data_IF_683321914963
#
_entry.id   IF_683321914963
#
_cell.length_a   1.000
_cell.length_b   1.000
_cell.length_c   1.000
_cell.angle_alpha   90.00
_cell.angle_beta   90.00
_cell.angle_gamma   90.00
#
_symmetry.space_group_name_H-M   'P 1'
#
loop_
_entity.id
_entity.type
_entity.pdbx_description
1 polymer ?
#
# COMPACT_ATOMS: atom_id res chain seq x y z
N UNK A 1 -72.01 14.18 -6.10
CA UNK A 1 -70.76 14.49 -5.63
C UNK A 1 -70.52 13.61 -4.41
N UNK A 2 -69.91 13.02 -3.81
CA UNK A 2 -69.39 12.58 -2.40
C UNK A 2 -68.63 12.00 -2.23
N UNK A 3 -67.22 12.81 -1.51
CA UNK A 3 -66.08 12.60 -0.99
C UNK A 3 -65.56 11.58 -0.93
N UNK A 4 -64.61 11.00 -1.07
CA UNK A 4 -63.51 9.80 -1.17
C UNK A 4 -62.07 10.47 -1.18
N UNK A 5 -61.93 10.89 -0.32
CA UNK A 5 -60.46 11.19 0.30
C UNK A 5 -60.29 11.45 1.71
N UNK A 6 -60.19 10.55 2.34
CA UNK A 6 -59.70 10.12 3.93
C UNK A 6 -59.40 8.52 4.22
N UNK A 7 -58.79 7.81 4.08
CA UNK A 7 -58.52 6.72 4.60
C UNK A 7 -57.37 5.88 4.03
N UNK A 8 -56.16 6.53 4.26
CA UNK A 8 -54.53 6.43 3.61
C UNK A 8 -53.65 6.46 4.54
N UNK A 9 -53.42 7.40 5.25
CA UNK A 9 -52.48 7.97 5.90
C UNK A 9 -51.86 7.17 7.39
N UNK A 10 -52.60 5.89 7.96
CA UNK A 10 -52.53 5.58 9.36
C UNK A 10 -51.66 3.81 9.77
N UNK A 11 -51.08 3.54 7.83
CA UNK A 11 -50.45 2.20 7.61
C UNK A 11 -48.87 2.95 7.49
N UNK A 12 -48.43 4.07 7.76
CA UNK A 12 -46.71 4.06 7.69
C UNK A 12 -46.51 4.72 9.12
N UNK A 13 -47.15 4.31 10.65
CA UNK A 13 -46.87 4.26 11.37
C UNK A 13 -46.61 3.33 12.46
N UNK A 14 -45.98 1.99 12.03
CA UNK A 14 -45.70 0.89 13.29
C UNK A 14 -44.30 0.10 12.87
N UNK A 15 -43.20 0.52 12.10
CA UNK A 15 -42.15 -0.29 12.12
C UNK A 15 -41.24 0.36 12.60
N UNK A 16 -41.13 0.67 13.94
CA UNK A 16 -39.69 0.66 14.86
C UNK A 16 -38.99 -0.12 14.59
N UNK A 17 -37.69 -0.25 14.17
CA UNK A 17 -37.15 -1.34 14.06
C UNK A 17 -37.07 -1.34 15.65
N UNK A 18 -36.59 -2.63 15.82
CA UNK A 18 -36.08 -3.05 17.25
C UNK A 18 -34.97 -3.02 18.02
N UNK A 19 -33.97 -2.53 16.96
CA UNK A 19 -32.43 -2.10 17.12
C UNK A 19 -32.29 -0.80 18.26
N UNK A 20 -32.76 -0.63 19.19
CA UNK A 20 -32.72 0.40 20.46
C UNK A 20 -31.22 1.24 19.74
N UNK A 21 -32.26 2.37 20.13
CA UNK A 21 -31.03 3.97 19.67
C UNK A 21 -30.40 3.81 20.59
N UNK A 22 -29.03 3.57 21.37
CA UNK A 22 -27.85 4.08 22.02
C UNK A 22 -27.22 4.95 21.16
N UNK A 23 -26.91 6.48 21.29
CA UNK A 23 -25.78 7.08 20.84
C UNK A 23 -24.82 6.58 20.89
N UNK A 24 -23.78 6.33 19.75
CA UNK A 24 -22.40 5.88 19.94
C UNK A 24 -21.82 5.98 20.88
N UNK A 25 -21.15 5.66 21.77
CA UNK A 25 -20.31 5.97 22.90
C UNK A 25 -19.41 6.60 22.55
N UNK A 26 -19.16 7.92 23.47
CA UNK A 26 -18.26 9.09 23.49
C UNK A 26 -16.80 8.57 23.74
N UNK A 27 -16.25 7.05 23.94
CA UNK A 27 -15.44 6.75 23.35
C UNK A 27 -14.79 6.90 22.01
N UNK A 28 -15.87 6.63 21.29
CA UNK A 28 -15.60 6.46 19.42
C UNK A 28 -15.30 7.72 19.20
N UNK A 29 -15.70 9.12 19.45
CA UNK A 29 -15.48 10.18 19.33
C UNK A 29 -13.71 10.53 19.21
N UNK A 30 -13.85 10.20 20.58
CA UNK A 30 -12.45 9.85 21.06
C UNK A 30 -11.37 9.18 20.57
N UNK A 31 -11.63 7.92 20.29
CA UNK A 31 -10.36 7.15 19.24
C UNK A 31 -10.38 7.80 18.19
N UNK A 32 -11.87 7.99 17.59
CA UNK A 32 -11.86 9.58 16.31
C UNK A 32 -10.84 9.80 16.34
N UNK A 33 -10.94 10.82 17.11
CA UNK A 33 -9.40 12.09 17.25
C UNK A 33 -8.49 11.99 17.31
N UNK A 34 -8.25 11.16 18.33
CA UNK A 34 -6.77 10.34 18.24
C UNK A 34 -6.14 9.67 17.35
N UNK A 35 -6.71 9.34 16.51
CA UNK A 35 -6.51 8.55 15.12
C UNK A 35 -7.19 8.99 13.81
N UNK A 36 -7.37 9.75 13.84
CA UNK A 36 -8.21 10.52 12.70
C UNK A 36 -7.12 11.51 11.69
N UNK A 37 -6.28 12.36 12.03
CA UNK A 37 -5.28 13.35 11.72
C UNK A 37 -4.52 12.41 10.55
N UNK A 38 -4.31 11.25 10.16
CA UNK A 38 -3.61 10.36 9.52
C UNK A 38 -3.85 9.42 9.17
N UNK A 39 -4.61 8.22 10.06
CA UNK A 39 -4.47 6.95 10.08
C UNK A 39 -5.86 6.38 9.20
N UNK A 40 -6.89 7.05 8.74
CA UNK A 40 -8.50 7.08 8.84
C UNK A 40 -8.85 7.57 7.77
N UNK A 41 -8.37 7.81 6.90
CA UNK A 41 -8.91 9.14 5.42
C UNK A 41 -9.17 7.45 4.20
N UNK A 42 -8.47 6.44 4.63
CA UNK A 42 -8.90 5.15 3.65
C UNK A 42 -10.32 4.68 4.35
N UNK A 43 -10.49 5.27 5.65
CA UNK A 43 -12.04 4.19 6.20
C UNK A 43 -13.21 5.44 5.75
N UNK A 44 -12.94 6.67 5.57
CA UNK A 44 -13.87 7.70 5.63
C UNK A 44 -14.59 7.45 4.02
N UNK A 45 -13.05 7.34 3.26
CA UNK A 45 -13.94 6.94 1.85
C UNK A 45 -14.69 6.30 1.57
N UNK A 46 -14.61 4.67 2.14
CA UNK A 46 -15.16 3.80 2.46
C UNK A 46 -16.07 4.18 2.70
N UNK A 47 -16.88 4.78 4.38
CA UNK A 47 -17.77 4.99 4.72
C UNK A 47 -18.78 5.99 4.03
N UNK A 48 -18.67 6.67 3.05
CA UNK A 48 -19.46 7.33 2.43
C UNK A 48 -19.94 6.31 1.12
N UNK A 49 -19.02 5.44 0.22
CA UNK A 49 -19.74 4.94 -0.74
C UNK A 49 -20.37 3.66 0.00
N UNK A 50 -20.57 3.00 1.17
CA UNK A 50 -21.23 2.36 2.14
C UNK A 50 -22.58 3.02 2.67
N UNK A 51 -22.47 4.21 3.20
CA UNK A 51 -23.57 4.98 3.54
C UNK A 51 -24.85 5.44 1.98
N UNK A 52 -23.98 5.68 1.04
CA UNK A 52 -24.35 6.16 -0.29
C UNK A 52 -25.26 4.47 -0.75
N UNK A 53 -25.07 3.28 -0.70
CA UNK A 53 -25.62 2.20 -1.27
C UNK A 53 -26.13 1.31 -0.26
N UNK A 54 -26.46 1.59 0.83
CA UNK A 54 -27.00 0.08 1.81
C UNK A 54 -27.69 1.13 2.85
N UNK A 55 -28.25 2.25 3.33
CA UNK A 55 -29.07 2.42 4.13
C UNK A 55 -28.53 2.01 5.44
N UNK A 56 -29.19 2.85 6.56
CA UNK A 56 -28.23 3.14 7.59
C UNK A 56 -27.86 1.41 8.49
N UNK A 57 -29.42 0.80 8.56
CA UNK A 57 -28.91 -0.62 8.83
C UNK A 57 -28.00 -1.43 8.07
N UNK A 58 -27.46 -1.26 7.11
CA UNK A 58 -26.51 -2.49 6.72
C UNK A 58 -25.02 -1.47 7.13
N UNK A 59 -24.89 -0.30 7.48
CA UNK A 59 -23.61 0.24 7.88
C UNK A 59 -24.14 -0.34 9.44
N UNK A 60 -24.57 -0.14 10.07
CA UNK A 60 -24.70 -0.91 11.63
C UNK A 60 -24.44 -2.41 11.67
N UNK A 61 -25.02 -2.98 10.74
CA UNK A 61 -24.18 -3.99 10.76
C UNK A 61 -22.82 -4.88 10.59
N UNK A 62 -22.17 -4.03 9.64
CA UNK A 62 -21.14 -4.11 9.10
C UNK A 62 -20.42 -3.47 10.19
N UNK A 63 -20.54 -2.56 11.01
CA UNK A 63 -19.82 -1.60 12.09
C UNK A 63 -19.84 -2.95 13.80
N UNK A 64 -20.99 -3.55 13.85
CA UNK A 64 -20.92 -4.60 14.39
C UNK A 64 -20.05 -5.92 14.06
N UNK A 65 -19.98 -6.39 12.90
CA UNK A 65 -18.97 -7.23 12.90
C UNK A 65 -17.12 -6.92 12.60
N UNK A 66 -17.07 -5.89 12.23
CA UNK A 66 -15.78 -5.43 12.45
C UNK A 66 -15.55 -5.34 13.94
N UNK A 67 -16.24 -4.93 14.48
CA UNK A 67 -16.10 -4.12 15.94
C UNK A 67 -14.84 -5.69 16.94
N UNK A 68 -16.19 -6.82 16.37
CA UNK A 68 -15.22 -8.19 16.93
C UNK A 68 -15.02 -9.24 16.11
N UNK A 69 -14.25 -8.40 14.55
CA UNK A 69 -13.47 -9.56 14.20
C UNK A 69 -11.61 -9.05 14.41
N UNK A 70 -11.33 -10.07 15.29
CA UNK A 70 -9.83 -10.25 15.70
C UNK A 70 -8.86 -10.20 14.50
N UNK A 71 -9.49 -11.01 13.22
CA UNK A 71 -8.67 -11.26 12.24
C UNK A 71 -8.51 -9.11 11.33
N UNK A 72 -9.83 -8.74 11.51
CA UNK A 72 -9.91 -7.66 11.09
C UNK A 72 -8.83 -6.39 11.71
N UNK A 73 -9.09 -6.10 13.40
CA UNK A 73 -8.05 -5.76 14.40
C UNK A 73 -6.43 -6.05 13.83
N UNK A 74 -6.35 -7.09 13.51
CA UNK A 74 -5.35 -7.55 13.58
C UNK A 74 -4.41 -6.82 11.94
N UNK A 75 -4.87 -6.99 11.10
CA UNK A 75 -4.90 -6.78 9.50
C UNK A 75 -4.95 -5.06 9.70
N UNK A 76 -5.89 -4.07 10.81
CA UNK A 76 -5.32 -2.92 11.08
C UNK A 76 -4.50 -2.40 11.80
N UNK A 77 -4.23 -3.06 12.64
CA UNK A 77 -2.53 -2.70 13.71
C UNK A 77 -1.85 -3.08 12.78
N UNK A 78 -1.40 -4.29 11.88
CA UNK A 78 -0.11 -4.19 10.82
C UNK A 78 -0.48 -2.79 10.12
N UNK A 79 -1.36 -2.37 9.37
CA UNK A 79 -1.12 -1.50 8.42
C UNK A 79 -1.05 0.19 9.25
N UNK A 80 -1.19 -0.08 10.37
CA UNK A 80 -1.14 1.34 11.13
C UNK A 80 0.06 1.07 11.53
N UNK A 81 1.04 0.36 11.99
CA UNK A 81 2.10 0.19 12.21
C UNK A 81 3.22 0.35 10.88
N UNK A 82 2.75 -0.11 9.60
CA UNK A 82 3.25 0.21 8.37
C UNK A 82 3.66 1.82 8.44
N UNK A 83 2.28 2.54 8.51
CA UNK A 83 2.17 3.61 7.80
C UNK A 83 2.73 4.63 9.00
N UNK A 84 2.85 4.53 10.46
CA UNK A 84 3.42 5.42 11.52
C UNK A 84 4.84 5.14 10.86
N UNK A 85 5.24 3.48 10.23
CA UNK A 85 6.79 3.97 10.34
C UNK A 85 7.01 4.28 9.08
N UNK A 86 6.61 4.02 8.30
CA UNK A 86 6.62 5.18 6.97
C UNK A 86 6.92 6.68 7.52
N UNK A 87 5.65 6.97 7.63
CA UNK A 87 5.45 8.29 8.42
C UNK A 87 7.01 8.77 8.73
N UNK A 88 7.46 7.82 10.14
CA UNK A 88 8.44 8.42 10.87
C UNK A 88 9.60 8.42 10.24
N UNK A 89 10.35 7.93 8.62
CA UNK A 89 10.87 7.69 7.98
C UNK A 89 11.16 8.63 7.34
N UNK A 90 9.67 9.38 6.69
CA UNK A 90 9.92 10.95 6.04
C UNK A 90 10.06 11.94 6.68
N UNK A 91 9.61 11.70 7.61
CA UNK A 91 9.74 12.88 9.07
C UNK A 91 11.27 12.66 9.05
N UNK A 92 12.02 12.38 9.60
CA UNK A 92 13.45 12.10 9.49
C UNK A 92 14.04 12.91 8.22
N UNK A 93 13.36 12.67 7.56
CA UNK A 93 13.99 13.32 6.01
C UNK A 93 13.32 15.06 5.81
N UNK A 94 12.64 15.56 6.81
CA UNK A 94 11.74 16.32 6.16
C UNK A 94 10.87 16.42 5.31
N UNK A 95 10.19 15.41 4.80
CA UNK A 95 9.01 14.78 4.21
C UNK A 95 7.83 14.43 4.63
N UNK A 96 7.87 14.75 5.93
CA UNK A 96 6.43 14.08 7.12
C UNK A 96 5.23 14.84 7.32
N UNK A 97 5.70 16.37 6.97
CA UNK A 97 4.09 17.14 6.78
C UNK A 97 4.01 17.29 5.38
N UNK A 98 3.22 18.20 5.23
CA UNK A 98 2.54 18.49 3.89
C UNK A 98 3.57 18.61 2.44
N UNK A 99 3.18 18.22 1.89
CA UNK A 99 4.07 18.43 0.02
C UNK A 99 4.14 19.92 -0.11
N UNK A 100 3.09 20.76 -0.17
CA UNK A 100 2.96 22.21 -0.56
C UNK A 100 2.13 22.52 0.56
N UNK A 101 1.74 24.23 0.71
CA UNK A 101 1.14 24.77 1.35
C UNK A 101 -0.42 24.23 0.62
N UNK A 102 -0.46 24.13 -0.60
CA UNK A 102 -1.70 23.83 -1.44
C UNK A 102 -1.57 22.56 -2.07
N UNK A 103 -0.88 21.66 -1.31
CA UNK A 103 -1.32 20.37 -1.21
C UNK A 103 -2.73 19.95 -2.18
N UNK A 104 -2.57 19.08 -3.18
CA UNK A 104 -4.17 18.90 -3.79
C UNK A 104 -4.45 17.27 -2.76
N UNK A 105 -5.66 17.03 -2.74
CA UNK A 105 -6.67 15.57 -1.97
C UNK A 105 -6.05 14.31 -2.19
N UNK A 106 -5.53 14.28 -4.01
CA UNK A 106 -4.66 13.51 -4.83
C UNK A 106 -3.52 13.55 -4.03
N UNK A 107 -2.64 14.43 -4.08
CA UNK A 107 -0.82 14.21 -3.72
C UNK A 107 -1.17 13.63 -1.56
N UNK A 108 -2.57 14.68 -1.37
CA UNK A 108 -2.26 13.76 0.00
C UNK A 108 -2.77 12.42 0.33
N UNK A 109 -3.80 11.99 -0.58
CA UNK A 109 -4.27 10.39 -0.85
C UNK A 109 -2.95 9.72 -0.33
N UNK A 110 -1.77 10.29 -1.75
CA UNK A 110 -1.14 9.20 -2.34
C UNK A 110 0.31 9.01 -0.98
N UNK A 111 0.32 10.13 -0.51
CA UNK A 111 1.42 9.76 0.36
C UNK A 111 0.98 8.87 1.85
N UNK A 112 -0.42 8.86 2.05
CA UNK A 112 -0.71 8.14 2.97
C UNK A 112 -1.30 6.64 3.16
N UNK A 113 -1.98 6.44 1.70
CA UNK A 113 -2.39 4.79 1.62
C UNK A 113 -1.74 4.83 0.96
N UNK A 114 -0.52 5.54 -0.32
CA UNK A 114 0.10 4.78 -0.92
C UNK A 114 2.23 4.54 -0.24
N UNK A 115 2.59 5.63 -0.51
CA UNK A 115 3.98 5.94 -0.01
C UNK A 115 4.82 5.42 1.49
N UNK A 116 3.26 6.01 2.32
CA UNK A 116 3.69 5.91 4.02
C UNK A 116 3.79 4.24 4.35
N UNK A 117 2.37 3.66 4.12
CA UNK A 117 2.43 2.58 4.15
C UNK A 117 3.68 0.98 3.44
N UNK A 118 3.95 1.52 2.46
CA UNK A 118 5.27 0.70 1.75
C UNK A 118 6.33 0.75 1.97
N UNK A 119 6.66 2.35 2.41
CA UNK A 119 7.90 2.72 2.92
C UNK A 119 8.03 2.41 4.21
N UNK A 120 6.99 1.99 5.20
CA UNK A 120 7.02 1.37 6.73
C UNK A 120 7.46 -0.16 5.98
N UNK A 121 6.55 -0.60 5.27
CA UNK A 121 7.20 -2.12 4.96
C UNK A 121 8.36 -2.24 4.45
N UNK A 122 8.96 -1.74 3.90
CA UNK A 122 10.27 -1.30 3.18
C UNK A 122 11.43 -0.63 4.38
N UNK A 123 10.85 -0.15 5.18
CA UNK A 123 12.03 -0.02 6.49
C UNK A 123 12.03 -1.08 7.10
N UNK A 124 10.69 -1.62 7.78
CA UNK A 124 10.88 -2.84 8.50
C UNK A 124 11.68 -4.74 7.55
N UNK A 125 11.75 -4.34 6.08
CA UNK A 125 12.25 -5.07 6.02
C UNK A 125 13.92 -5.22 5.72
N UNK A 126 14.14 -3.68 5.33
CA UNK A 126 15.39 -3.40 5.40
C UNK A 126 16.24 -3.71 7.07
N UNK A 127 15.24 -2.90 7.98
CA UNK A 127 15.84 -3.46 8.94
C UNK A 127 16.33 -4.85 9.62
N UNK A 128 15.26 -6.12 8.92
CA UNK A 128 15.51 -7.58 9.16
C UNK A 128 16.92 -7.75 8.50
N UNK A 129 16.91 -7.13 6.98
CA UNK A 129 18.09 -7.76 6.11
C UNK A 129 19.18 -7.54 6.75
N UNK A 130 19.07 -6.44 7.40
CA UNK A 130 20.38 -5.69 8.06
C UNK A 130 20.93 -6.75 9.29
N UNK A 131 19.65 -6.85 10.09
CA UNK A 131 19.92 -7.90 11.21
C UNK A 131 20.64 -9.50 10.80
N UNK A 132 20.19 -10.15 9.71
CA UNK A 132 20.19 -10.87 9.03
C UNK A 132 21.70 -11.01 8.27
N UNK A 133 21.87 -10.14 7.99
CA UNK A 133 23.54 -9.65 7.58
C UNK A 133 24.69 -9.57 8.62
N UNK A 134 24.12 -8.71 9.58
CA UNK A 134 25.07 -8.63 10.97
C UNK A 134 25.16 -9.94 11.91
N UNK A 135 23.78 -10.70 11.68
CA UNK A 135 23.78 -12.27 11.95
C UNK A 135 25.06 -13.09 12.27
N UNK A 136 24.70 -12.87 10.10
CA UNK A 136 26.36 -13.72 9.91
C UNK A 136 27.81 -13.69 9.79
N UNK A 137 28.01 -12.44 10.82
CA UNK A 137 29.48 -12.17 11.60
C UNK A 137 30.79 -12.30 10.30
N UNK A 138 31.86 -12.39 10.72
CA UNK A 138 32.93 -12.18 10.68
C UNK A 138 33.39 -13.61 9.28
N UNK A 139 32.39 -14.30 8.76
CA UNK A 139 32.08 -15.16 7.55
C UNK A 139 31.69 -14.48 6.26
N UNK A 140 31.40 -12.90 6.29
CA UNK A 140 31.57 -12.10 5.30
C UNK A 140 29.91 -12.32 4.18
N UNK A 141 29.01 -11.59 4.14
CA UNK A 141 27.97 -11.51 3.51
C UNK A 141 28.65 -12.18 2.07
N UNK A 142 29.89 -12.04 1.19
CA UNK A 142 29.99 -12.03 0.21
C UNK A 142 30.39 -13.70 -0.23
N UNK A 143 30.64 -14.59 1.21
CA UNK A 143 31.07 -15.86 0.98
C UNK A 143 30.08 -16.88 1.50
N UNK A 144 28.72 -16.83 1.65
CA UNK A 144 27.49 -17.67 1.29
C UNK A 144 26.36 -16.57 0.21
N UNK A 145 25.70 -17.57 -0.35
CA UNK A 145 24.53 -17.75 -1.48
C UNK A 145 23.51 -16.87 -0.39
N UNK A 146 23.54 -17.06 0.98
CA UNK A 146 22.47 -16.55 1.96
C UNK A 146 23.03 -15.28 1.85
N UNK A 147 23.66 -14.41 2.02
CA UNK A 147 24.55 -13.41 2.34
C UNK A 147 24.42 -12.59 1.42
N UNK A 148 24.90 -13.18 0.03
CA UNK A 148 24.24 -12.66 -1.03
C UNK A 148 23.10 -11.96 -1.49
N UNK A 149 22.11 -12.73 -1.20
CA UNK A 149 20.21 -12.84 -1.19
C UNK A 149 19.89 -11.66 -0.29
N UNK A 150 20.72 -11.97 0.38
CA UNK A 150 19.97 -10.95 2.10
C UNK A 150 20.62 -9.06 1.56
N UNK A 151 22.27 -8.91 1.24
CA UNK A 151 22.42 -8.03 0.50
C UNK A 151 22.02 -7.27 -0.92
N UNK A 152 21.40 -8.15 -1.48
CA UNK A 152 20.64 -7.88 -3.16
C UNK A 152 19.18 -7.57 -2.76
N UNK A 153 18.57 -7.99 -1.29
CA UNK A 153 17.01 -7.38 -0.80
C UNK A 153 16.76 -6.65 0.25
N UNK A 154 18.42 -5.81 0.42
CA UNK A 154 18.47 -4.83 0.94
C UNK A 154 18.53 -3.80 0.36
N UNK A 155 19.46 -3.69 -1.08
CA UNK A 155 19.86 -3.46 -1.99
C UNK A 155 18.05 -2.69 -2.76
N UNK A 156 17.70 -3.70 -3.24
CA UNK A 156 16.39 -3.35 -3.65
C UNK A 156 15.65 -2.47 -2.87
N UNK A 157 15.19 -3.03 -1.63
CA UNK A 157 14.01 -2.34 -0.83
C UNK A 157 14.19 -0.46 -0.34
N UNK A 158 15.74 -0.61 -0.55
CA UNK A 158 16.72 0.62 -0.13
C UNK A 158 15.98 1.17 -1.51
N UNK A 159 16.20 0.97 -2.48
CA UNK A 159 15.94 1.42 -3.84
C UNK A 159 13.90 2.34 -4.15
N UNK A 160 13.49 1.44 -3.38
CA UNK A 160 12.36 1.40 -3.79
C UNK A 160 11.61 2.65 -2.50
N UNK A 161 12.71 2.73 -1.45
CA UNK A 161 12.20 4.06 -0.42
C UNK A 161 13.28 5.29 -1.13
N UNK A 162 13.99 5.52 -1.81
CA UNK A 162 14.62 6.25 -2.20
C UNK A 162 13.76 6.58 -3.50
N UNK A 163 13.09 5.70 -4.21
CA UNK A 163 12.06 6.32 -5.58
C UNK A 163 11.08 6.72 -5.10
N UNK A 164 10.45 6.55 -3.65
CA UNK A 164 9.36 6.90 -3.21
C UNK A 164 9.43 8.51 -2.56
N UNK A 165 10.78 8.76 -1.84
CA UNK A 165 11.60 9.96 -1.50
C UNK A 165 11.55 11.17 -3.33
N UNK A 166 11.88 10.63 -4.00
CA UNK A 166 11.56 10.92 -5.22
C UNK A 166 10.32 11.54 -5.49
N UNK A 167 9.72 10.69 -5.39
CA UNK A 167 7.85 10.89 -5.66
C UNK A 167 7.36 11.92 -4.93
N UNK A 168 7.86 11.98 -3.81
CA UNK A 168 7.65 13.37 -2.99
C UNK A 168 8.87 14.57 -3.57
N UNK A 169 9.68 14.63 -3.65
CA UNK A 169 10.27 15.87 -4.58
C UNK A 169 9.52 16.25 -6.00
N UNK A 170 9.09 14.79 -6.61
CA UNK A 170 8.54 15.16 -7.67
C UNK A 170 7.48 16.06 -7.72
N UNK A 171 6.68 15.64 -6.12
CA UNK A 171 5.00 16.15 -6.04
C UNK A 171 5.24 17.67 -5.68
N UNK A 172 6.20 18.05 -4.70
CA UNK A 172 7.17 19.04 -4.20
C UNK A 172 7.12 20.33 -5.42
N UNK A 173 7.84 19.85 -6.14
CA UNK A 173 8.35 20.34 -7.57
C UNK A 173 7.08 20.60 -8.34
N UNK A 174 5.78 20.09 -8.22
CA UNK A 174 4.40 19.77 -9.19
C UNK A 174 5.17 19.83 -10.66
N UNK A 175 6.39 18.49 -11.01
CA UNK A 175 6.99 18.15 -12.02
C UNK A 175 5.79 16.97 -12.87
N UNK A 176 4.79 17.28 -13.27
CA UNK A 176 4.06 15.92 -13.64
C UNK A 176 4.88 14.83 -14.77
N UNK A 177 5.82 14.70 -15.48
CA UNK A 177 6.49 13.93 -16.28
C UNK A 177 7.16 13.43 -14.74
N UNK A 178 7.95 13.96 -13.60
CA UNK A 178 8.58 12.81 -12.65
C UNK A 178 7.22 12.37 -11.89
N UNK A 179 6.35 12.64 -11.52
CA UNK A 179 5.11 12.18 -10.85
C UNK A 179 4.90 10.92 -11.81
N UNK A 180 3.93 11.33 -13.27
CA UNK A 180 3.44 10.12 -14.04
C UNK A 180 5.05 9.00 -13.88
N UNK A 181 6.04 9.72 -14.16
CA UNK A 181 7.03 8.30 -13.72
C UNK A 181 6.98 7.43 -13.11
N UNK A 182 7.22 8.51 -11.81
CA UNK A 182 7.15 7.66 -10.41
C UNK A 182 6.15 6.23 -10.47
N UNK A 183 4.91 7.08 -10.84
CA UNK A 183 3.52 6.12 -10.61
C UNK A 183 3.84 4.49 -11.46
N UNK A 184 4.91 4.75 -12.75
CA UNK A 184 4.64 3.96 -13.51
C UNK A 184 5.80 2.55 -12.91
N UNK A 185 7.13 3.68 -12.66
CA UNK A 185 7.94 2.67 -11.84
C UNK A 185 7.14 1.98 -10.60
N UNK A 186 6.03 2.18 -9.72
CA UNK A 186 5.78 1.51 -8.52
C UNK A 186 5.06 0.23 -9.57
N UNK A 187 4.08 0.51 -10.84
CA UNK A 187 3.60 -0.33 -11.54
C UNK A 187 4.37 -1.44 -11.74
N UNK A 188 5.54 -1.23 -12.64
CA UNK A 188 6.28 -1.94 -12.68
C UNK A 188 7.14 -2.46 -11.74
N UNK A 189 7.88 -2.38 -10.22
CA UNK A 189 8.08 -2.26 -9.43
C UNK A 189 6.74 -3.60 -8.65
N UNK A 190 5.68 -3.66 -8.99
CA UNK A 190 4.85 -4.39 -8.78
C UNK A 190 4.59 -5.52 -8.70
N UNK A 191 4.60 -5.42 -10.05
CA UNK A 191 4.30 -6.27 -11.27
C UNK A 191 5.79 -7.36 -11.12
N UNK A 192 6.90 -6.56 -10.99
CA UNK A 192 7.68 -7.92 -11.00
C UNK A 192 8.35 -8.38 -9.47
N UNK A 193 7.61 -7.63 -8.44
CA UNK A 193 7.66 -8.31 -7.35
C UNK A 193 6.58 -9.79 -7.29
N UNK A 194 5.16 -9.21 -8.10
CA UNK A 194 4.12 -10.25 -8.13
C UNK A 194 4.51 -11.63 -9.09
N UNK A 195 5.79 -11.39 -9.59
CA UNK A 195 6.51 -12.59 -10.44
C UNK A 195 7.23 -13.46 -9.59
N UNK A 196 8.18 -12.33 -8.73
CA UNK A 196 9.30 -12.80 -8.04
C UNK A 196 8.74 -14.07 -6.62
N UNK A 197 7.73 -13.04 -6.03
CA UNK A 197 6.61 -14.31 -5.16
C UNK A 197 6.27 -14.98 -5.50
N UNK A 198 5.51 -15.48 -6.61
CA UNK A 198 5.10 -16.71 -7.29
C UNK A 198 5.93 -17.51 -7.86
N UNK A 199 7.10 -17.52 -8.63
CA UNK A 199 8.04 -17.86 -8.52
C UNK A 199 8.78 -18.88 -7.32
N UNK A 200 9.09 -17.70 -6.18
CA UNK A 200 9.65 -17.97 -5.00
C UNK A 200 8.68 -19.16 -4.00
N UNK A 201 7.22 -19.40 -4.55
CA UNK A 201 6.08 -20.46 -4.00
C UNK A 201 6.06 -21.39 -5.19
N UNK A 202 6.66 -21.22 -5.86
CA UNK A 202 6.70 -22.34 -7.06
C UNK A 202 7.81 -23.24 -6.71
N UNK A 203 8.83 -22.48 -6.91
CA UNK A 203 10.04 -23.22 -6.64
C UNK A 203 10.59 -23.97 -6.00
N UNK A 204 10.33 -23.07 -4.70
CA UNK A 204 10.76 -23.84 -3.47
C UNK A 204 10.02 -24.45 -2.12
N UNK A 205 8.68 -23.95 -2.95
CA UNK A 205 7.52 -24.83 -1.82
C UNK A 205 6.85 -24.48 -0.74
N UNK A 206 5.96 -24.25 -0.29
CA UNK A 206 5.88 -23.24 0.78
C UNK A 206 6.13 -23.95 2.10
N UNK A 207 6.18 -25.44 1.75
CA UNK A 207 6.05 -26.21 3.20
C UNK A 207 7.56 -26.86 3.13
N UNK A 208 7.87 -26.49 2.36
CA UNK A 208 9.91 -26.77 2.22
C UNK A 208 10.68 -26.33 3.71
N UNK A 209 11.64 -26.81 3.82
CA UNK A 209 12.51 -27.42 5.26
C UNK A 209 13.32 -26.37 5.10
N UNK A 210 13.69 -25.45 4.16
CA UNK A 210 14.39 -24.14 3.37
C UNK A 210 13.93 -22.68 3.62
N UNK A 211 12.29 -22.64 3.79
CA UNK A 211 11.74 -21.53 4.34
C UNK A 211 11.85 -21.82 5.92
N UNK A 212 12.72 -21.10 6.87
CA UNK A 212 12.87 -20.90 7.70
C UNK A 212 11.94 -19.34 8.26
N UNK A 213 11.65 -19.85 9.35
CA UNK A 213 11.19 -18.51 9.70
C UNK A 213 11.41 -17.20 9.54
N UNK A 214 12.29 -16.55 9.68
CA UNK A 214 12.51 -15.24 9.12
C UNK A 214 12.08 -15.08 7.27
N UNK A 215 12.32 -16.11 6.80
CA UNK A 215 12.11 -15.95 5.44
C UNK A 215 10.66 -15.80 4.82
N UNK A 216 10.01 -16.98 6.07
CA UNK A 216 8.51 -16.29 6.19
C UNK A 216 7.72 -15.09 6.12
N UNK A 217 8.66 -14.96 7.09
CA UNK A 217 8.04 -12.66 7.85
C UNK A 217 8.51 -12.07 6.75
N UNK A 218 10.03 -12.05 5.78
CA UNK A 218 10.07 -11.40 4.71
C UNK A 218 8.83 -11.62 3.71
N UNK A 219 8.86 -12.81 3.28
CA UNK A 219 7.78 -13.06 2.12
C UNK A 219 6.09 -12.29 2.39
N UNK A 220 5.85 -13.04 3.93
CA UNK A 220 4.61 -11.88 3.68
C UNK A 220 4.67 -10.53 3.91
N UNK A 221 6.02 -10.03 4.42
CA UNK A 221 5.96 -8.40 4.65
C UNK A 221 6.01 -7.99 2.75
N UNK A 222 6.94 -8.81 2.12
CA UNK A 222 6.94 -8.31 0.54
C UNK A 222 5.35 -8.69 0.26
N UNK A 223 4.32 -9.25 0.37
CA UNK A 223 2.78 -9.42 -0.04
C UNK A 223 2.35 -8.62 0.57
N UNK A 224 2.60 -7.65 1.65
CA UNK A 224 2.28 -6.75 2.50
C UNK A 224 2.14 -5.85 1.60
N UNK A 225 3.60 -5.21 1.35
CA UNK A 225 4.36 -4.20 0.49
C UNK A 225 3.72 -4.60 -0.97
N UNK A 226 3.47 -5.26 -1.69
CA UNK A 226 2.53 -5.23 -3.15
C UNK A 226 1.23 -5.28 -3.16
N UNK A 227 0.66 -5.52 -1.81
CA UNK A 227 -0.42 -5.39 -1.63
C UNK A 227 -0.85 -3.64 -1.18
N UNK A 228 0.04 -2.92 -0.78
CA UNK A 228 0.16 -1.41 -0.82
C UNK A 228 -0.05 -0.41 -1.79
N UNK A 229 0.83 -1.21 -2.51
CA UNK A 229 1.44 -0.44 -3.97
C UNK A 229 -0.18 -0.81 -4.99
N UNK A 230 -0.54 -1.99 -4.72
CA UNK A 230 -1.66 -2.18 -5.52
C UNK A 230 -2.39 -1.43 -5.34
N UNK A 231 -3.02 -1.10 -3.99
CA UNK A 231 -4.02 -0.51 -3.29
C UNK A 231 -4.20 1.18 -3.48
N UNK A 232 -2.86 1.83 -3.14
CA UNK A 232 -2.50 2.88 -3.67
C UNK A 232 -2.59 3.00 -5.22
N UNK A 233 -2.12 2.15 -6.46
CA UNK A 233 -1.92 2.74 -7.42
C UNK A 233 -3.63 2.70 -7.49
N UNK A 234 -4.24 1.53 -7.44
CA UNK A 234 -5.99 1.58 -7.73
C UNK A 234 -6.86 2.32 -6.98
N UNK A 235 -6.49 3.23 -5.97
CA UNK A 235 -7.20 4.26 -5.84
C UNK A 235 -6.79 5.95 -6.00
N UNK A 236 -5.23 5.65 -5.72
CA UNK A 236 -4.72 7.35 -5.91
C UNK A 236 -4.16 7.85 -7.28
N UNK A 237 -3.61 6.50 -8.00
CA UNK A 237 -2.66 6.76 -9.33
C UNK A 237 -3.41 7.69 -10.27
N UNK A 238 -4.57 7.17 -10.85
CA UNK A 238 -5.87 7.85 -11.47
C UNK A 238 -6.01 9.18 -10.95
N UNK A 239 -6.22 9.77 -10.24
CA UNK A 239 -6.47 11.27 -9.68
C UNK A 239 -5.67 11.75 -9.61
N UNK A 240 -4.49 11.06 -9.18
CA UNK A 240 -3.29 12.21 -9.36
C UNK A 240 -2.57 12.13 -10.61
N UNK A 241 -2.80 11.48 -11.46
CA UNK A 241 -2.16 11.43 -12.71
C UNK A 241 -3.62 12.37 -13.43
N UNK A 242 -4.68 12.54 -13.51
CA UNK A 242 -5.74 13.91 -13.68
C UNK A 242 -4.69 14.80 -13.59
N UNK A 243 -4.86 14.84 -11.87
CA UNK A 243 -4.26 16.21 -11.47
C UNK A 243 -3.33 17.14 -12.21
N UNK A 244 -2.35 15.89 -12.76
CA UNK A 244 -1.35 16.35 -13.30
C UNK A 244 -0.74 16.52 -14.37
N UNK A 245 -2.10 15.90 -15.49
CA UNK A 245 -2.36 16.04 -16.98
C UNK A 245 -3.01 17.17 -17.01
N UNK A 246 -3.61 17.86 -16.36
CA UNK A 246 -4.12 19.76 -16.58
C UNK A 246 -3.10 20.40 -16.74
N UNK A 247 -2.44 20.70 -15.36
CA UNK A 247 -1.12 21.26 -15.47
C UNK A 247 -0.48 21.20 -16.70
N UNK A 248 -0.06 19.87 -17.30
CA UNK A 248 0.61 20.28 -18.64
C UNK A 248 0.47 19.76 -19.59
N UNK A 249 -0.14 21.30 -20.60
CA UNK A 249 -0.25 20.90 -21.25
C UNK A 249 0.75 20.62 -22.59
N UNK A 250 1.69 20.53 -22.20
CA UNK A 250 2.44 20.46 -23.59
C UNK A 250 2.74 18.94 -23.85
N UNK A 251 2.72 18.22 -23.55
CA UNK A 251 2.59 16.25 -23.59
C UNK A 251 1.32 15.86 -23.28
N UNK A 252 -0.17 15.58 -24.04
CA UNK A 252 -0.95 14.66 -23.33
C UNK A 252 -0.63 13.36 -23.62
N UNK A 253 0.51 12.83 -22.23
CA UNK A 253 -0.02 11.30 -22.25
C UNK A 253 -0.77 10.74 -21.52
N UNK A 254 -2.03 9.87 -22.05
CA UNK A 254 -2.88 9.50 -20.83
C UNK A 254 -2.20 8.06 -20.18
N UNK A 255 -2.94 7.60 -19.00
CA UNK A 255 -2.55 6.38 -18.38
C UNK A 255 -2.14 5.54 -19.59
N UNK A 256 -3.34 5.22 -19.83
CA UNK A 256 -3.12 4.10 -21.23
C UNK A 256 -2.11 3.82 -21.53
N UNK A 257 -1.36 4.95 -22.44
CA UNK A 257 -0.28 4.91 -23.13
C UNK A 257 1.01 4.46 -22.40
N UNK A 258 0.78 4.67 -21.09
CA UNK A 258 1.92 4.49 -20.40
C UNK A 258 1.87 3.02 -20.09
N UNK A 259 0.86 2.33 -19.55
CA UNK A 259 0.49 0.66 -18.78
C UNK A 259 1.33 -0.10 -19.73
N UNK A 260 0.92 -0.14 -21.25
CA UNK A 260 1.47 -0.98 -21.82
C UNK A 260 3.17 -1.07 -21.60
N UNK A 261 3.76 0.56 -22.14
CA UNK A 261 5.03 0.07 -21.70
C UNK A 261 5.58 -0.09 -20.53
N UNK A 262 4.74 0.36 -19.31
CA UNK A 262 5.33 0.05 -18.49
C UNK A 262 5.02 -1.25 -18.27
N UNK A 263 4.14 -2.08 -18.60
CA UNK A 263 4.60 -4.15 -18.38
C UNK A 263 5.24 -4.25 -19.24
N UNK A 264 5.72 -3.87 -20.40
CA UNK A 264 6.78 -3.99 -21.51
C UNK A 264 8.30 -3.70 -20.81
N UNK A 265 8.33 -2.82 -20.21
CA UNK A 265 9.37 -2.37 -19.38
C UNK A 265 9.74 -3.12 -17.98
N UNK A 266 8.81 -3.50 -17.38
CA UNK A 266 8.97 -4.91 -16.36
C UNK A 266 9.20 -5.93 -17.11
N UNK A 267 8.75 -6.39 -17.88
CA UNK A 267 8.37 -7.44 -19.04
C UNK A 267 9.96 -7.97 -19.57
N UNK A 268 10.78 -6.63 -19.86
CA UNK A 268 11.93 -6.89 -19.75
C UNK A 268 13.17 -6.72 -18.93
N UNK A 269 12.76 -5.87 -17.59
CA UNK A 269 13.89 -5.53 -16.73
C UNK A 269 13.70 -6.71 -15.59
N UNK A 270 12.46 -7.59 -15.47
CA UNK A 270 12.66 -8.78 -14.58
C UNK A 270 13.38 -10.31 -15.05
N UNK A 271 12.98 -10.28 -16.51
CA UNK A 271 14.00 -11.28 -17.42
C UNK A 271 15.56 -11.10 -17.52
N UNK A 272 15.79 -9.28 -17.55
CA UNK A 272 17.35 -9.37 -17.39
C UNK A 272 17.47 -9.21 -16.24
N UNK A 273 17.04 -8.63 -15.30
CA UNK A 273 17.68 -9.11 -13.17
C UNK A 273 17.66 -10.51 -12.96
N UNK A 274 16.48 -11.62 -13.31
CA UNK A 274 16.60 -12.99 -13.49
C UNK A 274 17.68 -13.76 -14.07
N UNK A 275 17.70 -13.16 -15.21
CA UNK A 275 19.40 -13.51 -16.03
C UNK A 275 20.72 -13.13 -15.14
N UNK A 276 20.65 -12.10 -15.19
CA UNK A 276 22.19 -11.31 -14.20
C UNK A 276 21.95 -12.40 -13.20
N UNK A 277 21.12 -12.73 -12.07
CA UNK A 277 21.00 -13.32 -10.90
C UNK A 277 21.56 -14.57 -10.93
N UNK A 278 20.81 -15.58 -11.87
CA UNK A 278 21.07 -16.98 -12.34
C UNK A 278 22.44 -16.90 -12.92
N UNK A 279 22.59 -15.93 -13.72
CA UNK A 279 24.31 -16.56 -14.10
C UNK A 279 25.05 -16.17 -13.23
N UNK A 280 25.26 -14.77 -11.96
CA UNK A 280 26.02 -14.66 -11.00
C UNK A 280 26.08 -15.82 -9.82
N UNK A 281 24.67 -16.63 -9.77
CA UNK A 281 24.54 -18.16 -9.24
C UNK A 281 25.52 -18.98 -9.62
N UNK A 282 25.32 -19.26 -10.83
CA UNK A 282 25.96 -19.92 -11.57
C UNK A 282 27.22 -20.03 -11.99
N UNK A 283 27.93 -18.66 -12.02
CA UNK A 283 29.54 -18.13 -12.27
C UNK A 283 29.84 -18.85 -11.17
N UNK A 284 29.44 -18.55 -9.56
CA UNK A 284 29.67 -18.61 -8.14
C UNK A 284 29.91 -19.80 -8.04
N UNK A 285 29.01 -21.03 -8.87
CA UNK A 285 29.29 -22.14 -8.90
C UNK A 285 30.46 -22.82 -9.53
N UNK A 286 30.91 -22.43 -10.74
CA UNK A 286 32.00 -22.53 -11.38
C UNK A 286 33.41 -22.52 -11.05
N UNK A 287 33.11 -20.81 -10.13
CA UNK A 287 34.62 -21.08 -9.75
C UNK A 287 35.05 -21.79 -8.34
N UNK A 288 34.06 -22.56 -7.57
CA UNK A 288 34.44 -22.99 -6.23
C UNK A 288 34.48 -24.88 -6.80
#
# INVERSE_FOLDING_TARGET
>A
MISFEEENEDLLGSHKSPYFWEEPDPWYYQLRDVIYDDCVFAYSQTRDTILDFSGDQAYYKLAWYLRYNPVYWAAFAVCSTSLFVGKRAHDFLHQGERVRLDETEAEHDTRIMWIYPTDGVACMLAMMDLALIAYMGDGGVFQSATGTDDLLSLVITSTVFVANCRFYAAMKNRNAWEVKMMIVTNVVYATSLTVILSLGISEVGWFNHYWTLPRRITFFMRVLQLNFIIAGACTTASRLWYDYDEEDHRHPMTFYSMVPAALLLGAIIVPVIFIVTISARYTWYAIL
#
